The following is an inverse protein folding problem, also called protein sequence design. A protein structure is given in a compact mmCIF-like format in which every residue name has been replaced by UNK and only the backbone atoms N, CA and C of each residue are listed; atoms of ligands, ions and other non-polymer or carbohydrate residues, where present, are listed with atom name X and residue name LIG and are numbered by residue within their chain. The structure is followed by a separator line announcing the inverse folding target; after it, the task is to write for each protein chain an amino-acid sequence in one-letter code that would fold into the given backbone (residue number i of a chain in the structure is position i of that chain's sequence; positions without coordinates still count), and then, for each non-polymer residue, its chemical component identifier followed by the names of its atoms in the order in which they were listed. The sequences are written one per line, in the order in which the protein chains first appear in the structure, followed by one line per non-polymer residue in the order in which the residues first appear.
data_IF_239329341497
#
_entry.id   IF_239329341497
#
_cell.length_a   1.000
_cell.length_b   1.000
_cell.length_c   1.000
_cell.angle_alpha   90.00
_cell.angle_beta   90.00
_cell.angle_gamma   90.00
#
_symmetry.space_group_name_H-M   'P 1'
#
loop_
_entity.id
_entity.type
_entity.pdbx_description
1 polymer ?
#
# COMPACT_ATOMS: atom_id res chain seq x y z
N UNK A 1 -11.54 -27.86 -6.44
CA UNK A 1 -11.82 -26.73 -6.97
C UNK A 1 -10.30 -26.09 -7.12
N UNK A 2 -9.92 -26.09 -8.21
CA UNK A 2 -8.34 -24.81 -8.61
C UNK A 2 -9.27 -23.46 -8.02
N UNK A 3 -8.69 -22.88 -7.20
CA UNK A 3 -8.52 -21.12 -6.86
C UNK A 3 -7.86 -20.44 -8.24
N UNK A 4 -8.50 -19.65 -8.27
CA UNK A 4 -8.12 -18.33 -8.97
C UNK A 4 -7.15 -17.60 -8.80
N UNK A 5 -7.00 -16.87 -7.63
CA UNK A 5 -6.41 -16.38 -6.78
C UNK A 5 -5.39 -16.80 -5.27
N UNK A 6 -4.43 -16.37 -5.74
CA UNK A 6 -3.95 -16.66 -4.51
C UNK A 6 -3.73 -15.43 -3.81
N UNK A 7 -4.34 -15.36 -1.97
CA UNK A 7 -4.01 -14.53 -1.33
C UNK A 7 -2.77 -14.40 -0.80
N UNK A 8 -1.97 -13.43 -0.28
CA UNK A 8 -0.48 -13.64 0.57
C UNK A 8 -0.26 -12.90 1.83
N UNK A 9 -0.22 -13.37 2.46
CA UNK A 9 -0.50 -12.63 4.16
C UNK A 9 1.13 -12.22 4.50
N UNK A 10 1.79 -11.30 4.64
CA UNK A 10 3.11 -11.45 5.03
C UNK A 10 3.39 -11.39 6.89
N UNK A 11 4.20 -12.35 7.36
CA UNK A 11 4.17 -13.00 8.40
C UNK A 11 5.64 -12.84 8.89
N UNK A 12 6.07 -11.51 9.54
CA UNK A 12 7.79 -11.22 10.05
C UNK A 12 7.86 -11.98 11.39
N UNK A 13 9.11 -12.37 11.54
CA UNK A 13 9.80 -12.58 12.54
C UNK A 13 9.92 -11.15 13.28
N UNK A 14 9.79 -10.74 15.02
CA UNK A 14 9.62 -10.00 15.31
C UNK A 14 9.05 -9.25 15.64
N UNK A 15 8.14 -9.41 14.68
CA UNK A 15 6.43 -8.31 14.79
C UNK A 15 5.52 -8.82 15.67
N UNK A 16 4.95 -8.68 16.73
CA UNK A 16 4.31 -8.82 17.76
C UNK A 16 3.00 -9.99 17.67
N UNK A 17 3.18 -10.47 17.83
CA UNK A 17 1.70 -11.67 17.97
C UNK A 17 0.29 -11.53 17.72
N UNK A 18 0.24 -10.15 18.66
CA UNK A 18 -1.06 -9.17 18.62
C UNK A 18 -1.38 -8.74 16.84
N UNK A 19 -0.76 -8.44 16.03
CA UNK A 19 -0.61 -7.69 14.77
C UNK A 19 -1.03 -9.31 14.03
N UNK A 20 -0.51 -10.27 14.25
CA UNK A 20 -1.06 -11.41 13.24
C UNK A 20 -2.92 -11.62 13.82
N UNK A 21 -2.74 -11.98 15.09
CA UNK A 21 -4.14 -12.10 16.05
C UNK A 21 -5.37 -10.69 15.12
N UNK A 22 -5.25 -9.62 15.03
CA UNK A 22 -5.76 -8.48 14.22
C UNK A 22 -5.96 -8.97 12.54
N UNK A 23 -4.96 -9.46 12.03
CA UNK A 23 -5.30 -10.16 10.62
C UNK A 23 -6.24 -11.55 10.74
N UNK A 24 -6.04 -12.42 11.65
CA UNK A 24 -6.77 -13.94 11.43
C UNK A 24 -8.51 -13.46 12.17
N UNK A 25 -8.25 -12.63 13.51
CA UNK A 25 -9.44 -11.97 13.83
C UNK A 25 -10.37 -11.43 12.70
N UNK A 26 -10.07 -10.53 12.18
CA UNK A 26 -10.33 -9.92 10.61
C UNK A 26 -10.72 -10.98 9.96
N UNK A 27 -9.76 -11.62 9.45
CA UNK A 27 -9.96 -12.91 8.20
C UNK A 27 -11.19 -13.86 8.84
N UNK A 28 -11.59 -14.23 9.72
CA UNK A 28 -12.27 -14.97 10.51
C UNK A 28 -14.01 -14.43 10.59
N UNK A 29 -13.97 -13.12 10.84
CA UNK A 29 -14.90 -12.28 11.12
C UNK A 29 -15.53 -11.62 9.36
N UNK A 30 -14.29 -11.69 8.33
CA UNK A 30 -15.36 -10.73 7.35
C UNK A 30 -15.04 -12.02 5.68
N UNK A 31 -16.24 -12.45 5.19
CA UNK A 31 -16.46 -13.31 4.16
C UNK A 31 -15.25 -12.81 2.80
N UNK A 32 -14.50 -13.36 2.61
CA UNK A 32 -13.99 -13.16 1.37
C UNK A 32 -14.94 -12.99 0.21
N UNK A 33 -16.21 -13.25 0.43
CA UNK A 33 -17.22 -13.41 -0.97
C UNK A 33 -16.84 -14.61 -2.32
N UNK A 34 -15.32 -14.90 -2.10
CA UNK A 34 -15.30 -15.88 -3.09
C UNK A 34 -13.60 -16.67 -2.72
N UNK A 35 -13.74 -17.98 -2.99
CA UNK A 35 -12.98 -19.03 -3.19
C UNK A 35 -11.39 -18.21 -3.30
N UNK A 36 -10.64 -19.09 -2.50
CA UNK A 36 -8.95 -18.67 -2.68
C UNK A 36 -8.12 -19.46 -1.95
N UNK A 37 -6.99 -19.14 -2.42
CA UNK A 37 -5.61 -19.99 -1.18
C UNK A 37 -5.03 -19.00 -0.48
N UNK A 38 -5.18 -18.90 0.52
CA UNK A 38 -4.04 -18.04 1.73
C UNK A 38 -2.89 -18.72 1.69
N UNK A 39 -2.03 -17.91 2.07
CA UNK A 39 -0.51 -17.99 1.23
C UNK A 39 -0.16 -17.16 2.72
N UNK A 40 0.75 -17.75 4.10
CA UNK A 40 1.53 -17.06 4.64
C UNK A 40 2.74 -17.12 4.37
N UNK A 41 3.53 -16.01 4.28
CA UNK A 41 4.47 -15.61 3.76
C UNK A 41 5.41 -15.63 5.31
N UNK A 42 6.33 -16.28 5.35
CA UNK A 42 7.18 -16.53 7.18
C UNK A 42 8.46 -16.28 6.47
N UNK A 43 8.46 -14.51 6.68
CA UNK A 43 9.74 -14.10 6.75
C UNK A 43 10.98 -13.85 7.97
N UNK A 44 11.82 -14.09 7.77
CA UNK A 44 13.26 -14.60 9.04
C UNK A 44 13.03 -14.75 9.76
N UNK A 45 12.23 -16.59 9.42
CA UNK A 45 12.44 -17.35 10.42
C UNK A 45 13.67 -18.84 10.38
N UNK A 46 14.61 -18.28 10.57
CA UNK A 46 15.66 -19.14 9.96
C UNK A 46 15.76 -20.16 10.90
N UNK A 47 15.17 -19.86 11.83
CA UNK A 47 14.91 -21.16 13.39
C UNK A 47 13.78 -21.71 13.57
N UNK A 48 13.12 -21.46 12.45
CA UNK A 48 11.89 -22.05 12.21
C UNK A 48 10.92 -21.23 13.03
N UNK A 49 9.58 -21.48 12.90
CA UNK A 49 8.41 -21.16 13.42
C UNK A 49 7.57 -21.32 14.55
N UNK A 50 8.26 -20.42 15.87
CA UNK A 50 7.71 -20.23 17.35
C UNK A 50 6.57 -20.96 17.66
N UNK A 51 5.90 -22.49 18.33
CA UNK A 51 5.13 -23.10 18.53
C UNK A 51 3.84 -22.31 18.35
N UNK A 52 4.23 -20.92 19.38
CA UNK A 52 2.43 -20.31 19.49
C UNK A 52 2.17 -19.25 18.39
N UNK A 53 3.19 -19.32 17.38
CA UNK A 53 2.83 -18.71 15.95
C UNK A 53 1.86 -19.77 14.98
N UNK A 54 3.15 -20.96 15.49
CA UNK A 54 2.37 -22.06 14.60
C UNK A 54 1.04 -22.61 14.86
N UNK A 55 0.30 -22.92 15.90
CA UNK A 55 -0.91 -23.19 16.71
C UNK A 55 -1.96 -21.71 16.33
N UNK A 56 -1.34 -20.42 16.07
CA UNK A 56 -1.83 -19.33 15.62
C UNK A 56 -2.70 -19.47 14.21
N UNK A 57 -1.43 -19.80 13.67
CA UNK A 57 -1.96 -19.75 12.29
C UNK A 57 -2.59 -21.25 11.45
N UNK A 58 -2.97 -21.97 12.82
CA UNK A 58 -3.62 -23.47 12.04
C UNK A 58 -4.73 -22.95 12.46
N UNK A 59 -5.52 -21.66 12.59
CA UNK A 59 -6.86 -21.73 13.20
C UNK A 59 -7.37 -21.66 11.52
N UNK A 60 -7.11 -20.87 10.78
CA UNK A 60 -7.63 -20.97 9.15
C UNK A 60 -6.96 -22.00 8.37
N UNK A 61 -7.31 -22.58 7.40
CA UNK A 61 -6.93 -23.08 6.01
C UNK A 61 -5.99 -22.43 5.54
N UNK A 62 -4.70 -22.65 5.46
CA UNK A 62 -3.69 -21.68 4.74
C UNK A 62 -2.55 -22.74 4.39
N UNK A 63 -1.76 -22.40 2.87
CA UNK A 63 -0.23 -22.95 2.92
C UNK A 63 0.56 -21.88 3.53
N UNK A 64 2.45 -21.91 3.80
CA UNK A 64 3.13 -21.56 4.23
C UNK A 64 4.37 -21.01 3.07
N UNK A 65 4.92 -20.50 2.96
CA UNK A 65 6.33 -20.18 2.10
C UNK A 65 6.97 -19.73 2.82
N UNK A 66 8.74 -20.05 3.23
CA UNK A 66 9.29 -19.39 3.84
C UNK A 66 10.16 -18.47 2.57
N UNK A 67 10.21 -17.16 3.54
CA UNK A 67 11.11 -16.11 2.77
C UNK A 67 12.18 -15.59 3.31
N UNK A 68 13.83 -15.57 2.70
CA UNK A 68 14.35 -15.06 2.95
C UNK A 68 14.51 -13.63 3.83
N UNK A 69 15.26 -13.03 4.97
CA UNK A 69 14.99 -11.78 5.43
C UNK A 69 15.77 -10.63 4.86
N UNK A 70 15.39 -10.22 3.37
CA UNK A 70 15.49 -9.77 2.57
C UNK A 70 14.98 -9.15 1.46
N UNK A 71 14.97 -7.77 1.15
CA UNK A 71 13.98 -7.17 -0.27
C UNK A 71 13.23 -6.62 0.42
N UNK A 72 12.72 -6.80 1.90
CA UNK A 72 11.78 -5.55 1.97
C UNK A 72 10.33 -6.37 2.11
N UNK A 73 9.32 -6.13 2.44
CA UNK A 73 8.34 -6.93 1.63
C UNK A 73 8.00 -7.32 0.10
N UNK A 74 7.93 -6.49 -0.47
CA UNK A 74 8.52 -7.04 -2.18
C UNK A 74 9.45 -8.32 -2.32
N UNK A 75 10.02 -8.09 -1.68
CA UNK A 75 11.00 -9.40 -1.98
C UNK A 75 10.32 -10.69 -1.57
N UNK A 76 9.46 -10.48 -0.61
CA UNK A 76 9.14 -11.97 -0.18
C UNK A 76 7.55 -11.74 -1.08
N UNK A 77 6.76 -10.78 -1.40
CA UNK A 77 6.34 -10.67 -2.65
C UNK A 77 6.72 -11.37 -4.25
N UNK A 78 7.61 -11.02 -5.12
CA UNK A 78 8.13 -11.76 -6.16
C UNK A 78 8.31 -13.00 -5.88
N UNK A 79 8.78 -13.87 -4.66
CA UNK A 79 9.16 -15.17 -4.38
C UNK A 79 8.01 -15.85 -4.47
N UNK A 80 7.00 -15.16 -3.68
CA UNK A 80 5.19 -15.82 -3.86
C UNK A 80 5.06 -16.07 -5.05
N UNK A 81 4.81 -14.96 -5.64
CA UNK A 81 4.55 -14.77 -7.23
C UNK A 81 5.14 -16.25 -7.87
N UNK A 82 6.47 -15.63 -7.68
CA UNK A 82 7.52 -17.14 -8.48
C UNK A 82 6.72 -18.98 -7.96
N UNK A 83 6.48 -18.91 -6.84
CA UNK A 83 6.09 -20.04 -6.23
C UNK A 83 4.28 -20.84 -6.48
N UNK A 84 3.47 -19.98 -7.21
CA UNK A 84 2.49 -20.02 -7.25
C UNK A 84 1.90 -20.76 -8.81
N UNK A 85 0.95 -21.26 -8.71
CA UNK A 85 0.57 -21.44 -10.30
C UNK A 85 -0.71 -20.06 -10.68
N UNK A 86 -1.43 -19.41 -9.44
CA UNK A 86 -2.63 -19.08 -9.83
C UNK A 86 -2.72 -17.86 -10.75
N UNK A 87 -3.19 -17.66 -11.41
CA UNK A 87 -3.43 -16.36 -12.49
C UNK A 87 -3.28 -14.99 -11.92
N UNK A 88 -4.14 -14.81 -10.39
CA UNK A 88 -4.29 -13.45 -9.88
C UNK A 88 -3.76 -13.70 -8.71
N UNK A 89 -2.88 -12.16 -8.21
CA UNK A 89 -1.99 -12.78 -6.51
C UNK A 89 -2.55 -11.46 -5.97
N UNK A 90 -3.28 -11.67 -4.68
CA UNK A 90 -3.60 -10.14 -3.52
C UNK A 90 -2.12 -10.29 -2.29
N UNK A 91 -1.60 -9.61 -2.10
CA UNK A 91 -0.18 -8.84 -0.81
C UNK A 91 -1.45 -8.34 -0.26
N UNK A 92 -1.14 -8.55 0.71
CA UNK A 92 -1.13 -7.77 2.36
C UNK A 92 -0.17 -8.05 3.03
N UNK A 93 0.39 -6.66 3.48
CA UNK A 93 1.35 -6.66 4.60
C UNK A 93 1.02 -7.49 6.10
N UNK A 94 1.93 -7.06 6.74
CA UNK A 94 1.80 -7.69 8.12
C UNK A 94 1.27 -6.81 8.98
N UNK A 95 0.84 -5.66 8.70
CA UNK A 95 -0.25 -5.15 9.68
C UNK A 95 -1.85 -5.02 8.97
N UNK A 96 -2.01 -5.62 7.86
CA UNK A 96 -2.86 -5.76 7.45
C UNK A 96 -4.28 -5.86 8.27
N UNK A 97 -5.31 -5.37 8.22
CA UNK A 97 -6.49 -5.85 8.96
C UNK A 97 -7.77 -5.67 7.58
N UNK A 98 -8.96 -6.70 7.82
CA UNK A 98 -9.84 -6.62 6.79
C UNK A 98 -11.30 -5.68 7.84
N UNK A 99 -11.37 -4.73 6.48
CA UNK A 99 -12.54 -3.91 7.59
C UNK A 99 -14.28 -4.32 6.91
N UNK A 100 -14.35 -5.51 6.20
CA UNK A 100 -15.43 -5.82 5.83
C UNK A 100 -16.18 -6.76 4.57
N UNK A 101 -17.01 -7.31 4.56
CA UNK A 101 -17.33 -8.69 3.70
C UNK A 101 -17.26 -8.41 2.19
N UNK A 102 -16.69 -9.45 1.77
CA UNK A 102 -17.11 -9.78 0.14
C UNK A 102 -15.86 -8.58 0.06
N UNK A 103 -14.46 -9.10 0.89
CA UNK A 103 -13.22 -8.17 0.63
C UNK A 103 -12.78 -8.02 -0.68
N UNK A 104 -12.24 -9.72 -1.01
CA UNK A 104 -11.62 -9.78 -1.88
C UNK A 104 -12.73 -10.31 -3.26
N UNK A 105 -13.77 -10.46 -3.36
CA UNK A 105 -15.11 -10.23 -4.25
C UNK A 105 -14.81 -9.11 -5.01
N UNK A 106 -15.13 -8.15 -4.23
CA UNK A 106 -14.86 -6.26 -4.46
C UNK A 106 -13.38 -5.82 -5.37
N UNK A 107 -12.38 -6.72 -5.07
CA UNK A 107 -10.94 -6.50 -5.31
C UNK A 107 -11.48 -7.17 -7.09
N UNK A 108 -11.26 -8.39 -7.01
CA UNK A 108 -12.20 -9.08 -8.22
C UNK A 108 -12.83 -8.50 -9.14
N UNK A 109 -14.23 -8.04 -8.39
CA UNK A 109 -15.22 -6.83 -9.43
C UNK A 109 -14.48 -5.66 -9.70
N UNK A 110 -13.34 -5.33 -9.59
CA UNK A 110 -13.09 -4.29 -9.64
C UNK A 110 -12.04 -4.44 -10.50
N UNK A 111 -10.94 -5.60 -10.42
CA UNK A 111 -10.44 -5.88 -11.68
C UNK A 111 -11.22 -6.59 -12.35
N UNK A 112 -11.76 -7.25 -12.76
CA UNK A 112 -12.93 -7.57 -13.94
C UNK A 112 -13.16 -6.56 -14.95
N UNK A 113 -13.19 -5.57 -14.33
CA UNK A 113 -13.49 -3.85 -15.21
C UNK A 113 -12.48 -4.19 -16.67
N UNK A 114 -12.94 -3.70 -17.85
CA UNK A 114 -12.45 -3.47 -18.65
C UNK A 114 -11.17 -2.86 -18.75
N UNK A 115 -9.75 -3.03 -19.61
CA UNK A 115 -8.94 -2.42 -19.15
C UNK A 115 -7.82 -2.17 -17.57
N UNK A 116 -8.66 -2.75 -16.48
CA UNK A 116 -7.69 -2.80 -15.04
C UNK A 116 -6.39 -3.86 -15.31
N UNK A 117 -5.54 -3.03 -15.02
CA UNK A 117 -4.36 -4.14 -14.46
C UNK A 117 -3.63 -4.38 -13.33
N UNK A 118 -4.34 -3.32 -12.49
CA UNK A 118 -3.85 -3.28 -10.72
C UNK A 118 -5.52 -2.97 -10.17
N UNK A 119 -5.53 -3.16 -9.17
CA UNK A 119 -6.86 -2.97 -8.38
C UNK A 119 -5.98 -2.93 -6.61
N UNK A 120 -5.82 -1.88 -5.97
CA UNK A 120 -4.67 -1.14 -4.28
C UNK A 120 -6.61 -1.17 -3.40
N UNK A 121 -5.80 -1.58 -2.12
CA UNK A 121 -7.33 -0.83 -1.35
C UNK A 121 -6.89 0.79 -1.12
N UNK A 122 -5.59 1.06 -1.14
CA UNK A 122 -5.00 2.41 -0.65
C UNK A 122 -4.74 2.89 -2.56
N UNK A 123 -5.12 4.16 -2.33
CA UNK A 123 -3.92 5.14 -3.55
C UNK A 123 -3.34 6.69 -2.49
N UNK A 124 -2.51 6.66 -3.44
CA UNK A 124 -1.84 8.13 -2.27
C UNK A 124 -1.25 9.24 -3.91
N UNK A 125 -1.28 10.67 -3.54
CA UNK A 125 -0.59 11.73 -4.56
C UNK A 125 0.71 11.88 -3.97
N UNK A 126 1.02 11.27 -2.67
CA UNK A 126 2.09 11.91 -2.28
C UNK A 126 3.72 11.54 -2.79
N UNK A 127 4.57 12.42 -2.96
CA UNK A 127 5.55 12.60 -3.53
C UNK A 127 7.27 12.87 -2.30
N UNK A 128 7.65 12.16 -2.70
CA UNK A 128 8.74 11.71 -1.81
C UNK A 128 9.93 13.67 -1.66
N UNK A 129 9.74 13.53 -2.97
CA UNK A 129 10.58 14.68 -3.53
C UNK A 129 10.43 16.08 -3.23
N UNK A 130 8.64 16.22 -3.18
CA UNK A 130 7.89 16.87 -2.63
C UNK A 130 8.46 17.62 -1.14
N UNK A 131 8.38 15.96 -0.56
CA UNK A 131 8.15 16.12 0.68
C UNK A 131 9.18 16.94 1.59
N UNK A 132 10.77 16.04 0.85
CA UNK A 132 12.05 16.57 1.22
C UNK A 132 12.05 18.43 0.86
N UNK A 133 11.47 18.33 -0.54
CA UNK A 133 11.75 20.04 -0.82
C UNK A 133 10.89 21.37 0.21
N UNK A 134 9.67 20.57 0.27
CA UNK A 134 8.99 21.63 1.58
C UNK A 134 9.83 21.57 3.17
N UNK A 135 10.32 20.12 3.17
CA UNK A 135 10.95 20.03 4.76
C UNK A 135 12.12 21.15 4.67
N UNK A 136 13.18 21.52 3.60
CA UNK A 136 14.19 21.97 3.25
C UNK A 136 13.80 23.82 3.22
N UNK A 137 12.30 24.06 2.56
CA UNK A 137 11.87 25.79 2.71
C UNK A 137 11.63 25.89 4.04
N UNK A 138 10.84 25.05 4.61
CA UNK A 138 10.00 25.09 5.83
C UNK A 138 10.62 25.20 7.73
N UNK A 139 11.91 24.94 7.24
CA UNK A 139 12.93 24.96 8.31
C UNK A 139 13.22 26.46 8.96
N UNK A 140 12.91 26.88 10.10
CA UNK A 140 13.36 28.16 11.01
C UNK A 140 14.70 28.79 10.27
N UNK A 141 14.30 30.11 10.28
CA UNK A 141 15.38 30.95 9.53
C UNK A 141 16.18 31.95 10.65
N UNK A 142 17.84 31.70 10.48
CA UNK A 142 18.68 32.68 10.81
C UNK A 142 19.47 32.61 9.44
N UNK A 143 18.93 34.36 9.15
CA UNK A 143 19.24 35.20 8.03
C UNK A 143 20.04 34.86 7.26
N UNK A 144 21.59 34.17 7.48
CA UNK A 144 22.93 33.77 6.91
C UNK A 144 22.83 32.87 6.98
N UNK A 145 22.76 31.59 7.51
CA UNK A 145 22.85 30.21 7.69
C UNK A 145 22.04 29.37 6.99
N UNK A 146 20.91 30.41 6.66
CA UNK A 146 19.58 29.70 5.90
C UNK A 146 19.41 29.81 4.29
N UNK A 147 20.43 30.47 3.66
CA UNK A 147 20.90 30.84 2.02
C UNK A 147 22.05 29.39 1.98
N UNK A 148 22.68 29.34 2.62
CA UNK A 148 23.79 28.15 2.69
C UNK A 148 23.17 26.35 2.50
N UNK A 149 22.15 26.77 3.78
CA UNK A 149 21.40 25.42 4.37
C UNK A 149 20.20 25.08 3.11
N UNK A 150 19.74 26.29 2.43
CA UNK A 150 19.06 26.28 1.12
C UNK A 150 19.36 25.52 0.25
N UNK A 151 20.78 25.90 -0.38
CA UNK A 151 21.47 25.55 -1.80
C UNK A 151 21.88 23.94 -0.89
N UNK A 152 22.18 23.94 -0.14
CA UNK A 152 22.58 22.08 0.12
C UNK A 152 21.21 21.25 0.61
N UNK A 153 20.32 22.03 0.96
CA UNK A 153 19.01 21.08 0.56
C UNK A 153 18.34 21.11 -0.56
N UNK A 154 18.72 21.84 -1.80
CA UNK A 154 18.05 21.81 -3.09
C UNK A 154 19.04 21.09 -3.55
N UNK A 155 20.48 21.23 -3.72
CA UNK A 155 21.60 20.23 -4.32
C UNK A 155 21.30 18.78 -3.47
N UNK A 156 20.80 18.37 -2.29
CA UNK A 156 20.50 17.00 -2.02
C UNK A 156 19.24 16.36 -2.44
N UNK A 157 18.29 17.75 -2.88
CA UNK A 157 16.82 16.94 -3.24
C UNK A 157 16.69 16.90 -4.94
N UNK A 158 17.98 17.39 -5.75
CA UNK A 158 18.10 16.40 -7.14
C UNK A 158 18.20 15.23 -7.10
N UNK A 159 18.83 14.85 -6.66
CA UNK A 159 18.70 13.16 -6.67
C UNK A 159 17.39 12.11 -6.47
N UNK A 160 16.78 12.91 -5.58
CA UNK A 160 15.19 12.47 -5.42
C UNK A 160 14.60 13.06 -6.62
N UNK A 161 14.53 14.01 -7.07
CA UNK A 161 13.63 14.96 -8.16
C UNK A 161 13.82 13.49 -9.19
N UNK A 162 15.43 13.24 -9.32
CA UNK A 162 15.71 12.40 -10.53
C UNK A 162 14.78 10.98 -10.67
N UNK A 163 14.49 10.91 -8.73
CA UNK A 163 13.66 9.58 -9.27
C UNK A 163 12.52 9.34 -8.84
N UNK A 164 11.62 10.49 -8.06
CA UNK A 164 10.29 10.55 -7.59
C UNK A 164 9.54 11.26 -8.47
N UNK A 165 8.83 11.24 -9.09
CA UNK A 165 7.82 12.61 -9.34
C UNK A 165 7.78 13.64 -8.68
N UNK A 166 7.17 14.77 -8.62
CA UNK A 166 6.67 15.77 -7.49
C UNK A 166 5.37 15.67 -7.60
N UNK A 167 4.62 15.91 -6.44
CA UNK A 167 3.40 15.91 -6.22
C UNK A 167 2.74 16.85 -7.36
N UNK A 168 1.53 15.96 -7.83
CA UNK A 168 1.01 15.45 -7.31
C UNK A 168 1.41 13.63 -8.17
N UNK A 169 1.89 12.89 -7.43
CA UNK A 169 2.91 11.23 -7.20
C UNK A 169 1.76 10.46 -7.62
N UNK A 170 0.80 10.15 -8.41
CA UNK A 170 0.11 9.23 -8.50
C UNK A 170 0.37 7.51 -7.84
N UNK A 171 0.52 7.05 -6.66
CA UNK A 171 0.94 5.70 -7.19
C UNK A 171 -0.24 5.02 -6.29
N UNK A 172 -0.57 3.91 -6.34
CA UNK A 172 -0.78 2.92 -5.14
C UNK A 172 0.00 2.01 -4.05
N UNK A 173 -0.02 2.40 -2.93
CA UNK A 173 0.53 2.08 -1.62
C UNK A 173 0.46 0.21 -1.60
N UNK A 174 1.35 -0.58 -1.16
CA UNK A 174 1.59 -1.70 -1.14
C UNK A 174 1.40 -2.36 0.05
N UNK A 175 0.42 -1.92 0.85
CA UNK A 175 -0.10 -2.63 1.94
C UNK A 175 -1.24 -3.72 1.28
N UNK A 176 -1.84 -3.01 0.79
CA UNK A 176 -3.30 -4.24 0.03
C UNK A 176 -3.29 -4.25 -1.48
N UNK A 177 -2.97 -5.11 -2.58
CA UNK A 177 -3.08 -4.91 -3.62
C UNK A 177 -3.30 -6.09 -4.58
N UNK A 178 -4.34 -6.51 -5.81
CA UNK A 178 -4.21 -7.15 -6.11
C UNK A 178 -4.06 -7.29 -8.06
N UNK A 179 -3.22 -7.83 -8.81
CA UNK A 179 -2.49 -8.27 -10.17
C UNK A 179 -2.57 -9.22 -10.32
N UNK A 180 -2.56 -9.29 -11.96
CA UNK A 180 -2.68 -10.81 -12.61
C UNK A 180 -0.56 -10.93 -12.24
N UNK A 181 -0.38 -12.41 -11.88
CA UNK A 181 0.58 -12.54 -11.66
C UNK A 181 1.64 -12.57 -12.60
N UNK A 182 1.59 -12.75 -13.77
CA UNK A 182 2.28 -12.41 -14.67
C UNK A 182 2.86 -10.89 -14.80
N UNK A 183 1.74 -10.31 -15.02
CA UNK A 183 2.19 -8.30 -15.13
C UNK A 183 3.08 -8.22 -13.69
N UNK A 184 2.60 -8.89 -12.60
CA UNK A 184 3.32 -8.33 -11.48
C UNK A 184 5.03 -8.76 -11.50
N UNK A 185 5.46 -10.40 -12.02
CA UNK A 185 6.68 -10.26 -12.49
C UNK A 185 7.27 -10.40 -13.49
N UNK A 186 6.69 -9.57 -14.27
CA UNK A 186 7.27 -8.71 -15.29
C UNK A 186 7.89 -7.19 -14.89
N UNK A 187 7.23 -6.37 -13.74
CA UNK A 187 7.55 -5.70 -13.15
C UNK A 187 8.72 -5.68 -12.27
N UNK A 188 9.37 -6.55 -11.88
CA UNK A 188 9.94 -6.59 -11.02
C UNK A 188 11.39 -5.85 -10.82
N UNK A 189 11.90 -4.92 -10.04
CA UNK A 189 13.05 -4.06 -10.17
C UNK A 189 14.44 -5.53 -10.10
N UNK A 190 15.13 -5.13 -11.19
CA UNK A 190 17.13 -5.46 -10.75
C UNK A 190 17.09 -5.80 -9.49
N UNK A 191 16.93 -4.50 -8.73
CA UNK A 191 17.42 -4.96 -7.12
C UNK A 191 16.80 -4.45 -6.31
N UNK A 192 16.48 -5.03 -5.03
CA UNK A 192 15.54 -5.21 -3.81
C UNK A 192 16.68 -5.08 -2.38
N UNK A 193 17.18 -4.34 -2.57
CA UNK A 193 18.01 -4.47 -1.50
C UNK A 193 18.20 -3.79 -0.25
N UNK A 194 17.45 -1.92 -0.72
CA UNK A 194 17.39 -1.09 0.24
C UNK A 194 16.00 -0.79 0.30
N UNK A 195 15.62 0.04 1.41
CA UNK A 195 14.19 1.11 1.62
C UNK A 195 14.24 1.35 0.65
N UNK A 196 15.15 2.13 -0.34
CA UNK A 196 15.03 3.16 -1.14
C UNK A 196 14.33 2.07 -2.47
N UNK A 197 14.69 1.17 -2.78
CA UNK A 197 14.46 0.83 -3.97
C UNK A 197 12.79 0.10 -3.84
N UNK A 198 12.74 -0.09 -2.21
CA UNK A 198 11.05 -0.33 -2.27
C UNK A 198 10.17 0.98 -2.43
N UNK A 199 10.61 2.01 -1.62
CA UNK A 199 9.78 3.04 -2.43
C UNK A 199 10.26 3.71 -3.89
N UNK A 200 11.44 3.17 -4.52
CA UNK A 200 11.06 3.45 -6.31
C UNK A 200 10.03 2.41 -7.02
N UNK A 201 9.81 1.18 -6.27
CA UNK A 201 9.13 0.34 -6.85
C UNK A 201 7.41 0.85 -6.87
N UNK A 202 6.98 1.12 -5.10
CA UNK A 202 5.83 1.73 -4.67
C UNK A 202 5.82 3.43 -5.64
N UNK A 203 6.61 4.14 -5.01
CA UNK A 203 6.42 5.89 -5.92
C UNK A 203 7.06 6.24 -6.89
N UNK A 204 8.15 5.56 -7.39
CA UNK A 204 9.01 6.24 -8.24
C UNK A 204 8.49 6.39 -9.41
N UNK A 205 9.57 6.82 -10.61
CA UNK A 205 9.01 7.20 -11.61
C UNK A 205 8.61 6.02 -12.61
N UNK A 206 9.27 5.32 -12.41
CA UNK A 206 9.05 3.51 -12.87
C UNK A 206 8.37 2.61 -11.71
N UNK A 207 7.78 3.30 -11.04
CA UNK A 207 6.86 2.56 -9.96
C UNK A 207 5.99 1.52 -11.02
N UNK A 208 5.50 0.74 -9.73
CA UNK A 208 4.35 -0.28 -10.28
C UNK A 208 3.15 0.75 -10.80
N UNK A 209 2.35 1.56 -10.10
CA UNK A 209 1.51 1.91 -10.76
C UNK A 209 1.92 2.49 -12.21
N UNK A 210 2.65 3.26 -12.23
CA UNK A 210 3.44 3.60 -13.37
C UNK A 210 3.26 3.14 -14.73
N UNK A 211 4.35 1.90 -14.51
CA UNK A 211 3.96 0.46 -15.77
C UNK A 211 2.54 0.25 -15.86
N UNK A 212 1.83 0.21 -15.23
CA UNK A 212 0.36 -0.68 -15.37
C UNK A 212 -0.45 0.82 -16.41
N UNK A 213 -0.14 1.57 -15.64
CA UNK A 213 -0.70 3.20 -16.80
C UNK A 213 -0.03 3.05 -17.86
N UNK A 214 1.63 2.75 -17.80
CA UNK A 214 2.15 2.86 -19.45
C UNK A 214 1.60 2.22 -20.06
N UNK A 215 1.01 0.58 -20.13
CA UNK A 215 0.32 0.02 -20.80
C UNK A 215 -0.85 0.36 -21.69
N UNK A 216 -1.33 1.65 -21.12
CA UNK A 216 -2.95 1.82 -21.18
C UNK A 216 -3.84 0.89 -20.52
N UNK A 217 -3.44 0.29 -19.35
CA UNK A 217 -4.58 0.12 -18.47
C UNK A 217 -4.76 0.68 -17.35
N UNK A 218 -5.80 0.80 -16.54
CA UNK A 218 -6.29 1.45 -15.63
C UNK A 218 -5.62 0.54 -13.92
N UNK A 219 -5.67 2.01 -13.43
CA UNK A 219 -5.55 1.32 -11.93
C UNK A 219 -6.40 1.96 -10.89
N UNK A 220 -6.89 0.48 -10.04
CA UNK A 220 -8.55 1.07 -9.39
C UNK A 220 -7.80 1.20 -8.18
N UNK A 221 -8.78 2.08 -6.81
CA UNK A 221 -8.54 2.12 -5.55
C UNK A 221 -10.10 1.23 -5.29
N UNK A 222 -10.21 0.42 -4.22
CA UNK A 222 -11.22 -0.40 -4.16
C UNK A 222 -12.16 0.33 -3.12
N UNK A 223 -13.12 0.76 -2.31
CA UNK A 223 -13.78 0.99 -1.48
C UNK A 223 -14.29 -0.47 -0.60
N UNK A 224 -14.78 0.03 0.85
CA UNK A 224 -15.36 -0.65 1.18
C UNK A 224 -16.60 -1.15 1.10
N UNK A 225 -16.61 -0.09 0.51
CA UNK A 225 -18.52 -0.31 0.00
C UNK A 225 -18.56 -1.40 -1.61
N UNK A 226 -17.58 -1.38 -2.02
CA UNK A 226 -17.16 -2.01 -3.16
C UNK A 226 -17.13 -1.34 -4.36
N UNK A 227 -17.15 -0.01 -4.17
CA UNK A 227 -17.13 1.06 -5.17
C UNK A 227 -15.84 0.97 -5.38
N UNK A 228 -15.23 1.63 -6.51
CA UNK A 228 -14.17 1.62 -7.33
C UNK A 228 -13.51 2.57 -8.35
N UNK A 229 -12.77 3.59 -7.67
CA UNK A 229 -11.95 4.99 -7.83
C UNK A 229 -11.27 5.24 -8.99
N UNK A 230 -10.97 5.75 -9.83
CA UNK A 230 -9.83 6.14 -10.81
C UNK A 230 -8.81 7.36 -9.67
N UNK A 231 -7.47 7.05 -10.23
CA UNK A 231 -6.60 8.07 -9.69
C UNK A 231 -7.29 9.49 -9.55
N UNK A 232 -7.76 9.85 -10.47
CA UNK A 232 -8.35 11.50 -10.33
C UNK A 232 -9.33 11.19 -9.17
N UNK A 233 -10.39 10.05 -8.71
CA UNK A 233 -11.21 10.12 -7.69
C UNK A 233 -10.76 9.88 -6.61
N UNK A 234 -9.62 9.41 -6.43
CA UNK A 234 -8.88 9.11 -4.94
C UNK A 234 -9.57 10.12 -3.82
N UNK A 235 -9.27 11.37 -4.00
CA UNK A 235 -9.17 12.45 -3.53
C UNK A 235 -10.53 12.44 -2.13
N UNK A 236 -11.42 11.72 -3.45
CA UNK A 236 -12.98 11.76 -2.69
C UNK A 236 -13.36 10.08 -1.76
N UNK A 237 -12.40 9.23 -1.90
CA UNK A 237 -12.77 7.64 -1.88
C UNK A 237 -13.57 7.75 -0.35
N UNK A 238 -12.72 8.42 0.34
CA UNK A 238 -12.49 8.18 1.92
C UNK A 238 -12.05 6.84 2.09
N UNK A 239 -10.88 5.98 1.27
CA UNK A 239 -9.80 4.95 1.87
C UNK A 239 -8.37 5.25 2.61
N UNK A 240 -8.18 6.58 1.91
CA UNK A 240 -6.80 7.22 2.85
C UNK A 240 -6.48 7.76 3.10
N UNK A 241 -6.33 8.48 4.29
CA UNK A 241 -5.96 9.73 5.13
C UNK A 241 -7.19 10.72 4.33
N UNK A 242 -8.34 10.75 4.82
CA UNK A 242 -9.20 11.42 4.27
C UNK A 242 -10.35 11.14 5.36
N UNK A 243 -11.31 12.50 6.06
CA UNK A 243 -12.12 12.34 7.09
C UNK A 243 -11.76 11.17 8.05
N UNK A 244 -12.39 10.34 8.53
CA UNK A 244 -12.05 9.01 9.16
C UNK A 244 -11.95 7.83 8.59
N UNK A 245 -11.64 8.12 7.34
CA UNK A 245 -11.27 6.76 6.61
C UNK A 245 -12.37 5.48 6.08
N UNK A 246 -13.76 6.37 6.50
CA UNK A 246 -15.64 5.53 6.53
C UNK A 246 -15.18 4.59 5.10
N UNK A 247 -14.75 4.65 3.94
CA UNK A 247 -14.53 3.61 3.25
C UNK A 247 -13.64 2.78 3.22
N UNK A 248 -12.36 2.84 3.96
CA UNK A 248 -11.37 1.52 4.06
C UNK A 248 -11.57 0.62 4.02
N UNK A 249 -10.95 -0.39 3.37
CA UNK A 249 -11.30 -1.93 3.07
C UNK A 249 -9.95 -2.56 3.65
N UNK A 250 -9.16 -1.76 3.84
CA UNK A 250 -8.13 -2.81 4.16
C UNK A 250 -7.11 -1.74 5.27
N UNK A 251 -6.85 -1.85 6.59
CA UNK A 251 -6.59 -1.10 7.29
C UNK A 251 -4.98 -1.88 7.62
N UNK A 252 -4.03 -0.63 7.88
CA UNK A 252 -2.73 -0.79 7.90
C UNK A 252 -2.06 -0.08 9.26
N UNK A 253 -0.84 0.02 9.85
CA UNK A 253 -0.51 0.96 10.43
C UNK A 253 -0.32 2.23 10.16
N UNK A 254 -0.48 2.65 9.15
CA UNK A 254 -0.19 4.05 8.58
C UNK A 254 -1.72 4.83 8.63
N UNK A 255 -2.64 3.79 8.16
CA UNK A 255 -4.17 4.48 8.24
C UNK A 255 -4.28 4.43 9.59
N UNK A 256 -4.30 3.30 10.60
CA UNK A 256 -4.09 3.57 11.94
C UNK A 256 -3.99 4.63 12.78
N UNK A 257 -2.37 4.60 12.38
CA UNK A 257 -2.14 5.82 13.05
C UNK A 257 -2.81 7.56 12.70
N UNK A 258 -2.98 7.64 11.43
CA UNK A 258 -4.20 8.70 10.80
C UNK A 258 -5.15 8.58 12.05
N UNK A 259 -6.57 7.41 11.95
CA UNK A 259 -7.62 7.48 12.93
C UNK A 259 -6.76 7.80 14.72
N UNK A 260 -5.71 7.55 15.29
CA UNK A 260 -5.33 8.40 16.16
C UNK A 260 -4.63 9.21 16.46
N UNK A 261 -4.63 10.02 15.56
CA UNK A 261 -3.75 11.00 15.66
C UNK A 261 -4.55 12.48 15.59
N UNK A 262 -3.96 13.33 16.14
CA UNK A 262 -4.42 14.64 16.72
C UNK A 262 -5.04 15.21 15.00
N UNK A 263 -6.12 16.42 15.27
CA UNK A 263 -6.60 16.60 14.08
C UNK A 263 -5.56 17.72 13.18
N UNK A 264 -4.53 18.07 13.71
CA UNK A 264 -3.40 18.95 12.86
C UNK A 264 -2.59 17.94 12.15
N UNK A 265 -2.28 16.82 13.10
CA UNK A 265 -1.70 15.50 12.45
C UNK A 265 -2.16 15.18 11.36
N UNK A 266 -3.45 15.03 10.99
CA UNK A 266 -5.05 14.50 10.11
C UNK A 266 -4.95 15.57 8.64
N UNK A 267 -4.61 16.44 9.19
CA UNK A 267 -5.02 17.51 8.30
C UNK A 267 -3.44 17.47 7.59
N UNK A 268 -2.54 17.37 8.28
CA UNK A 268 -0.94 17.07 7.63
C UNK A 268 -0.64 16.09 6.76
N UNK A 269 -1.44 15.05 7.31
CA UNK A 269 -1.45 13.84 6.46
C UNK A 269 -2.22 13.92 4.84
N UNK A 270 -3.25 14.45 5.47
CA UNK A 270 -4.20 14.86 4.34
C UNK A 270 -3.85 15.53 3.33
N UNK A 271 -3.23 16.89 3.61
CA UNK A 271 -2.37 17.44 2.48
C UNK A 271 -1.63 17.21 1.73
N UNK A 272 -0.77 16.37 2.43
CA UNK A 272 0.60 15.62 2.07
C UNK A 272 0.39 14.62 1.12
N UNK A 273 -1.11 14.11 1.02
CA UNK A 273 -1.98 12.52 0.57
C UNK A 273 -2.17 13.71 -0.94
N UNK A 274 -3.10 14.00 -0.65
CA UNK A 274 -4.33 14.62 -1.66
C UNK A 274 -4.17 16.28 -2.07
N UNK A 275 -3.03 17.12 -1.34
CA UNK A 275 -2.94 18.67 -1.49
C UNK A 275 -3.95 19.46 -0.80
N UNK A 276 -3.87 20.78 -0.89
CA UNK A 276 -4.45 21.89 0.21
C UNK A 276 -6.00 21.47 -0.43
N UNK A 277 -7.11 21.93 0.59
CA UNK A 277 -7.86 21.79 -0.04
C UNK A 277 -8.56 22.89 -0.82
N UNK A 278 -8.92 22.70 -2.31
CA UNK A 278 -9.52 24.27 -2.90
C UNK A 278 -10.52 24.74 -2.21
N UNK A 279 -10.16 26.06 -2.39
CA UNK A 279 -11.49 27.08 -1.63
C UNK A 279 -12.59 26.49 -2.00
N UNK A 280 -13.12 26.25 -3.47
CA UNK A 280 -14.26 25.97 -3.95
C UNK A 280 -15.14 24.92 -3.11
N UNK A 281 -14.50 24.12 -2.14
CA UNK A 281 -15.64 23.11 -2.23
C UNK A 281 -15.82 23.35 -0.58
N UNK A 282 -15.26 24.41 0.29
CA UNK A 282 -16.28 25.09 1.51
C UNK A 282 -17.43 25.85 1.67
N UNK A 283 -17.89 25.75 0.59
CA UNK A 283 -19.80 26.86 0.46
C UNK A 283 -20.95 25.99 -0.66
N UNK A 284 -21.04 24.64 0.25
CA UNK A 284 -22.44 24.13 -0.01
C UNK A 284 -22.83 23.83 1.14
N UNK A 285 -23.57 24.15 2.50
CA UNK A 285 -24.61 23.87 3.35
C UNK A 285 -25.51 23.79 2.76
N UNK A 286 -26.10 22.17 2.25
CA UNK A 286 -27.77 22.31 1.97
C UNK A 286 -28.42 22.66 3.23
N UNK A 287 -28.96 24.05 3.09
CA UNK A 287 -30.25 24.50 3.58
C UNK A 287 -30.91 23.15 3.14
#
# INVERSE_FOLDING_TARGET
MTTDTAVFHLVRAGTELDVLLRFLASYERFSAGCPHRLVFLLKGFSQGLPPPLNRLLSAVPHTKLDCPDRGFDLGSYFLAAERVSEPLVMFTNSFSVLLGDDWLAKFLNAYNRPRVGLVGATGSWESLSSEYLNRCFDAPRSRFRGLLAKGKGLAAALPLLAVFPPFPNVHLRTNGFLVARRDFLTMRPRMMRTKLNAWLFESGRNSMTRQVLGRGLDVLVVGRDGSAYRPGEWPQSNTYWQSMQENLLIHDNRTTAYERGTKEFQAKRSEAAWGSPSPENTGRSVD
#
